data_IF_256680734993
#
_entry.id   IF_256680734993
#
_cell.length_a   1.000
_cell.length_b   1.000
_cell.length_c   1.000
_cell.angle_alpha   90.00
_cell.angle_beta   90.00
_cell.angle_gamma   90.00
#
_symmetry.space_group_name_H-M   'P 1'
#
loop_
_entity.id
_entity.type
_entity.pdbx_description
1 polymer ?
#
# COMPACT_ATOMS: atom_id res chain seq x y z
N UNK A 1 -43.53 -32.02 18.60
CA UNK A 1 -42.74 -31.41 17.02
C UNK A 1 -42.12 -29.92 17.13
N UNK A 2 -42.81 -29.14 17.64
CA UNK A 2 -42.18 -27.28 17.45
C UNK A 2 -40.78 -27.53 18.08
N UNK A 3 -40.82 -27.91 19.82
CA UNK A 3 -39.24 -28.35 20.35
C UNK A 3 -38.55 -28.67 19.28
N UNK A 4 -38.52 -29.51 18.82
CA UNK A 4 -37.48 -30.05 17.55
C UNK A 4 -37.74 -29.29 16.74
N UNK A 5 -38.33 -28.65 16.02
CA UNK A 5 -38.01 -27.62 14.93
C UNK A 5 -37.08 -26.68 15.27
N UNK A 6 -37.51 -25.86 16.47
CA UNK A 6 -36.17 -25.06 17.23
C UNK A 6 -35.13 -25.85 17.08
N UNK A 7 -34.79 -27.01 17.56
CA UNK A 7 -33.35 -27.35 17.47
C UNK A 7 -32.74 -27.67 16.15
N UNK A 8 -33.73 -27.70 15.37
CA UNK A 8 -33.23 -28.13 13.84
C UNK A 8 -32.68 -26.60 13.25
N UNK A 9 -33.87 -25.70 13.73
CA UNK A 9 -33.26 -24.03 13.22
C UNK A 9 -31.57 -23.47 14.03
N UNK A 10 -31.69 -24.20 15.26
CA UNK A 10 -30.40 -23.72 16.06
C UNK A 10 -29.41 -24.48 15.40
N UNK A 11 -29.87 -25.64 14.82
CA UNK A 11 -28.43 -26.47 14.16
C UNK A 11 -27.95 -25.78 12.73
N UNK A 12 -28.68 -25.58 12.03
CA UNK A 12 -28.49 -24.73 10.66
C UNK A 12 -28.08 -22.93 11.00
N UNK A 13 -28.16 -22.71 11.78
CA UNK A 13 -27.63 -21.19 12.36
C UNK A 13 -26.29 -21.43 13.11
N UNK A 14 -25.61 -22.57 13.41
CA UNK A 14 -24.45 -22.69 14.08
C UNK A 14 -23.30 -23.00 12.73
N UNK A 15 -24.08 -23.71 11.71
CA UNK A 15 -23.26 -24.05 10.45
C UNK A 15 -22.77 -22.87 9.51
N UNK A 16 -23.99 -21.79 9.62
CA UNK A 16 -23.86 -20.05 9.05
C UNK A 16 -22.79 -19.67 9.65
N UNK A 17 -22.22 -19.77 11.27
CA UNK A 17 -21.07 -19.37 11.93
C UNK A 17 -20.09 -19.64 11.36
N UNK A 18 -19.41 -20.95 10.18
CA UNK A 18 -18.14 -20.68 10.02
C UNK A 18 -18.11 -19.84 8.78
N UNK A 19 -17.67 -18.73 8.82
CA UNK A 19 -17.34 -17.27 8.25
C UNK A 19 -15.77 -18.83 7.89
N UNK A 20 -15.96 -18.19 6.79
CA UNK A 20 -14.35 -18.33 6.11
C UNK A 20 -13.25 -17.89 7.19
N UNK A 21 -12.35 -17.96 7.83
CA UNK A 21 -11.47 -17.85 8.12
C UNK A 21 -10.50 -17.85 6.83
N UNK A 22 -10.29 -17.16 5.68
CA UNK A 22 -9.41 -16.49 4.82
C UNK A 22 -8.57 -15.35 5.48
N UNK A 23 -7.66 -15.90 6.48
CA UNK A 23 -6.26 -15.39 6.68
C UNK A 23 -6.14 -15.74 5.53
N UNK A 24 -6.08 -14.96 4.48
CA UNK A 24 -5.69 -15.38 3.03
C UNK A 24 -3.95 -16.15 2.98
N UNK A 25 -3.81 -17.16 2.86
CA UNK A 25 -2.48 -17.89 2.58
C UNK A 25 -2.13 -17.08 1.59
N UNK A 26 -0.81 -16.74 2.06
CA UNK A 26 0.14 -15.57 0.90
C UNK A 26 0.13 -16.68 -0.38
N UNK A 27 -0.23 -16.58 -1.63
CA UNK A 27 -0.26 -17.49 -2.45
C UNK A 27 1.53 -16.99 -2.90
N UNK A 28 2.33 -18.24 -3.52
CA UNK A 28 3.28 -17.98 -4.02
C UNK A 28 3.87 -18.46 -5.58
N UNK A 29 4.65 -17.79 -6.09
CA UNK A 29 4.72 -18.12 -7.75
C UNK A 29 6.28 -17.90 -7.81
N UNK A 30 6.49 -18.45 -8.55
CA UNK A 30 7.99 -18.56 -9.29
C UNK A 30 9.00 -17.52 -9.54
N UNK A 31 8.29 -16.32 -9.66
CA UNK A 31 8.83 -15.23 -10.19
C UNK A 31 8.00 -14.36 -9.22
N UNK A 32 9.14 -12.78 -9.11
CA UNK A 32 8.57 -11.80 -8.56
C UNK A 32 7.83 -11.28 -9.45
N UNK A 33 7.85 -11.21 -11.22
CA UNK A 33 6.78 -10.09 -11.81
C UNK A 33 5.50 -11.11 -11.48
N UNK A 34 5.47 -12.36 -11.56
CA UNK A 34 3.87 -12.65 -11.57
C UNK A 34 3.73 -12.73 -10.55
N UNK A 35 4.03 -12.81 -8.77
CA UNK A 35 3.54 -12.21 -7.83
C UNK A 35 3.35 -10.72 -8.12
N UNK A 36 3.45 -10.09 -8.39
CA UNK A 36 3.29 -8.18 -8.65
C UNK A 36 2.31 -8.89 -9.34
N UNK A 37 1.69 -9.26 -10.56
CA UNK A 37 0.84 -9.12 -11.71
C UNK A 37 -0.32 -10.04 -10.90
N UNK A 38 -0.13 -11.00 -9.75
CA UNK A 38 -1.32 -11.46 -9.46
C UNK A 38 -1.81 -10.51 -8.31
N UNK A 39 -0.76 -9.89 -7.63
CA UNK A 39 -1.34 -8.80 -6.53
C UNK A 39 -1.60 -7.79 -7.18
N UNK A 40 -1.55 -7.15 -7.98
CA UNK A 40 -2.44 -6.14 -8.55
C UNK A 40 -3.50 -6.45 -9.13
N UNK A 41 -3.84 -7.50 -9.76
CA UNK A 41 -5.05 -8.17 -10.25
C UNK A 41 -6.16 -8.41 -8.85
N UNK A 42 -5.60 -9.16 -7.68
CA UNK A 42 -6.38 -9.27 -6.88
C UNK A 42 -6.49 -7.76 -5.81
N UNK A 43 -6.04 -6.90 -6.29
CA UNK A 43 -6.22 -5.62 -5.80
C UNK A 43 -7.50 -4.84 -6.46
N UNK A 44 -7.91 -5.68 -7.78
CA UNK A 44 -8.61 -4.87 -8.82
C UNK A 44 -8.56 -3.44 -8.96
N UNK A 45 -6.35 -3.67 -9.33
CA UNK A 45 -5.97 -2.66 -10.05
C UNK A 45 -6.29 -2.90 -11.70
N UNK A 46 -6.46 -1.98 -12.35
CA UNK A 46 -5.63 -2.06 -13.82
C UNK A 46 -3.99 -1.69 -14.04
N UNK A 47 -3.62 -2.69 -14.61
CA UNK A 47 -2.06 -2.01 -15.09
C UNK A 47 -1.21 -1.08 -15.83
N UNK A 48 -2.48 0.18 -15.45
CA UNK A 48 -1.91 2.02 -15.69
C UNK A 48 -1.96 2.20 -14.29
N UNK A 49 -2.47 1.45 -13.17
CA UNK A 49 -2.60 1.58 -11.33
C UNK A 49 -0.89 1.53 -11.26
N UNK A 50 -0.06 0.69 -11.70
CA UNK A 50 0.70 0.59 -11.06
C UNK A 50 1.70 1.78 -11.69
N UNK A 51 2.51 2.92 -9.76
CA UNK A 51 2.98 3.68 -10.13
C UNK A 51 4.90 3.27 -10.30
N UNK A 52 5.31 2.03 -9.15
CA UNK A 52 6.81 1.85 -9.38
C UNK A 52 7.36 0.41 -8.48
N UNK A 53 8.19 0.18 -8.46
CA UNK A 53 8.88 -0.98 -7.60
C UNK A 53 10.44 -0.54 -7.19
N UNK A 54 10.31 -0.25 -5.91
CA UNK A 54 11.33 0.37 -5.31
C UNK A 54 12.07 -0.81 -4.30
N UNK A 55 13.36 -0.97 -4.45
CA UNK A 55 13.74 -1.73 -3.02
C UNK A 55 14.33 -0.94 -1.97
N UNK A 56 14.19 -1.33 -0.86
CA UNK A 56 14.33 -0.35 0.32
C UNK A 56 15.29 -1.43 1.36
N UNK A 57 16.35 -1.14 2.06
CA UNK A 57 16.51 -2.64 2.59
C UNK A 57 17.10 -3.61 2.27
N UNK A 58 17.02 -4.51 1.04
CA UNK A 58 17.00 -5.29 0.56
C UNK A 58 15.47 -5.75 0.48
N UNK A 59 14.43 -5.05 0.85
CA UNK A 59 13.09 -5.44 0.63
C UNK A 59 12.56 -4.73 -0.60
N UNK A 60 11.50 -5.68 -1.59
CA UNK A 60 10.75 -5.08 -2.73
C UNK A 60 9.66 -4.36 -2.41
N UNK A 61 9.37 -3.62 -2.37
CA UNK A 61 8.13 -2.35 -2.47
C UNK A 61 7.45 -2.26 -3.71
N UNK A 62 5.87 -2.79 -3.72
CA UNK A 62 5.39 -2.13 -5.08
C UNK A 62 4.73 -0.93 -4.94
N UNK A 63 4.28 -0.35 -5.35
CA UNK A 63 3.51 0.95 -5.07
C UNK A 63 2.52 1.36 -6.29
N UNK A 64 1.44 1.37 -6.14
CA UNK A 64 0.56 1.69 -6.84
C UNK A 64 -1.24 2.23 -6.90
N UNK A 65 -1.62 2.85 -7.66
CA UNK A 65 -2.48 3.61 -6.91
C UNK A 65 -3.88 2.44 -6.96
N UNK A 66 -4.89 2.65 -6.20
CA UNK A 66 -6.25 1.85 -6.35
C UNK A 66 -7.39 3.28 -5.80
N UNK A 67 -8.39 2.90 -6.49
CA UNK A 67 -8.99 4.30 -6.53
C UNK A 67 -9.60 5.66 -5.71
N UNK A 68 -8.73 5.85 -6.61
CA UNK A 68 -7.65 7.80 -6.17
C UNK A 68 -6.90 7.53 -5.18
N UNK A 69 -6.70 6.47 -4.54
CA UNK A 69 -5.74 6.56 -3.41
C UNK A 69 -4.61 5.79 -3.58
N UNK A 70 -3.15 5.68 -2.41
CA UNK A 70 -1.89 5.18 -2.79
C UNK A 70 -1.97 3.86 -2.11
N UNK A 71 -1.78 2.96 -2.65
CA UNK A 71 -1.10 1.72 -2.13
C UNK A 71 0.18 1.22 -2.23
N UNK A 72 0.92 0.56 -0.84
CA UNK A 72 1.92 0.03 -0.90
C UNK A 72 2.13 -1.41 -0.65
N UNK A 73 2.74 -2.45 -1.24
CA UNK A 73 2.62 -3.54 -1.05
C UNK A 73 4.54 -4.21 -1.10
N UNK A 74 4.68 -5.50 0.01
CA UNK A 74 5.88 -6.12 -0.03
C UNK A 74 5.25 -7.22 -0.89
N UNK A 75 7.03 -7.41 -1.39
CA UNK A 75 7.26 -8.67 -2.34
C UNK A 75 8.34 -9.59 -1.41
N UNK A 76 7.66 -10.86 -0.87
CA UNK A 76 8.25 -11.68 0.05
C UNK A 76 8.66 -12.70 -0.84
N UNK A 77 10.07 -13.38 -0.69
CA UNK A 77 10.69 -14.11 -0.95
C UNK A 77 11.07 -15.39 0.10
N UNK A 78 10.72 -16.34 -0.01
CA UNK A 78 11.03 -17.44 0.36
C UNK A 78 11.71 -18.77 -0.20
N UNK A 79 11.76 -19.75 0.44
CA UNK A 79 11.87 -21.43 -0.39
C UNK A 79 10.32 -21.73 -1.30
N UNK A 80 9.38 -21.30 -1.02
CA UNK A 80 8.27 -21.65 -2.10
C UNK A 80 8.04 -20.65 -3.06
N UNK A 81 9.15 -19.32 -3.08
CA UNK A 81 9.05 -18.69 -4.21
C UNK A 81 8.79 -17.14 -3.61
N UNK A 82 7.95 -16.47 -4.09
CA UNK A 82 7.65 -15.16 -4.16
C UNK A 82 6.29 -14.80 -4.02
N UNK A 83 5.86 -14.69 -3.08
CA UNK A 83 4.68 -13.78 -2.41
C UNK A 83 4.29 -12.52 -2.50
N UNK A 84 2.73 -12.12 -2.61
CA UNK A 84 2.43 -10.81 -2.33
C UNK A 84 1.98 -10.36 -1.25
N UNK A 85 2.60 -9.30 -0.17
CA UNK A 85 1.69 -8.85 0.97
C UNK A 85 1.31 -7.52 0.49
N UNK A 86 -0.08 -7.13 1.21
CA UNK A 86 -0.58 -5.79 1.04
C UNK A 86 -0.19 -5.26 2.26
N UNK A 87 0.91 -4.34 2.37
CA UNK A 87 1.08 -3.70 3.67
C UNK A 87 0.57 -3.18 4.53
N UNK A 88 -0.28 -2.11 3.95
CA UNK A 88 -1.68 -1.03 3.99
C UNK A 88 -2.70 -0.82 3.63
N UNK A 89 -3.96 -0.20 4.38
CA UNK A 89 -4.89 0.51 3.67
C UNK A 89 -4.23 1.55 2.74
N UNK A 90 -5.68 1.68 1.85
CA UNK A 90 -5.24 2.94 0.87
C UNK A 90 -5.16 4.58 1.21
N UNK A 91 -4.65 4.68 0.91
CA UNK A 91 -4.48 6.47 1.71
C UNK A 91 -4.80 7.46 0.59
N UNK A 92 -6.39 7.68 0.66
CA UNK A 92 -7.34 9.02 -0.09
C UNK A 92 -6.74 10.01 0.40
N UNK A 93 -6.31 11.16 -0.57
CA UNK A 93 -6.05 12.80 -0.10
C UNK A 93 -7.82 12.96 -0.55
N UNK A 94 -8.66 13.33 0.06
CA UNK A 94 -9.71 14.29 -0.45
C UNK A 94 -9.25 15.86 0.30
N UNK A 95 -9.24 16.70 -0.09
CA UNK A 95 -8.73 17.65 0.41
C UNK A 95 -10.32 19.07 0.06
N UNK A 96 -10.45 19.79 1.11
CA UNK A 96 -11.39 21.05 1.02
C UNK A 96 -10.74 22.07 0.85
N UNK A 97 -10.92 22.79 -0.23
CA UNK A 97 -9.91 24.77 -0.18
C UNK A 97 -9.11 24.02 -1.55
N UNK A 98 -7.97 25.53 -1.61
CA UNK A 98 -6.76 25.10 -2.69
C UNK A 98 -5.50 25.14 -2.37
N UNK A 99 -5.66 24.05 -1.94
CA UNK A 99 -3.86 22.95 -1.50
C UNK A 99 -3.20 23.17 -2.19
N UNK A 100 -1.83 23.31 -2.73
CA UNK A 100 -1.30 22.93 -3.79
C UNK A 100 -0.64 21.52 -3.63
N UNK A 101 -0.56 20.98 -2.18
CA UNK A 101 -0.63 19.55 -1.91
C UNK A 101 -0.74 19.42 -0.81
N UNK A 102 -0.49 17.54 -0.27
CA UNK A 102 -0.89 17.16 0.74
C UNK A 102 -0.42 16.15 1.33
N UNK A 103 -0.17 15.86 2.33
CA UNK A 103 0.43 14.60 2.47
C UNK A 103 0.18 13.73 4.14
N UNK A 104 0.28 12.45 3.92
CA UNK A 104 0.73 11.31 5.11
C UNK A 104 1.21 10.49 5.46
N UNK A 105 1.81 10.00 6.48
CA UNK A 105 2.72 8.87 6.37
C UNK A 105 2.07 7.45 7.44
N UNK A 106 3.20 6.97 7.42
CA UNK A 106 2.83 5.32 8.15
C UNK A 106 4.04 4.69 8.32
N UNK A 107 3.86 3.34 9.40
CA UNK A 107 4.90 2.90 9.38
C UNK A 107 4.34 1.16 9.14
N UNK A 108 5.20 0.53 8.73
CA UNK A 108 4.96 -0.91 7.83
C UNK A 108 6.18 -1.51 8.79
N UNK A 109 5.74 -2.67 9.34
CA UNK A 109 6.41 -3.89 9.80
C UNK A 109 6.47 -4.92 8.57
N UNK A 110 7.79 -5.62 8.39
CA UNK A 110 7.68 -6.86 7.35
C UNK A 110 8.02 -7.61 7.98
N UNK A 111 7.77 -9.08 7.18
CA UNK A 111 7.83 -10.17 7.78
C UNK A 111 9.69 -10.33 8.42
N UNK A 112 10.63 -9.42 7.72
CA UNK A 112 12.33 -9.52 7.91
C UNK A 112 12.32 -8.64 9.20
N UNK A 113 11.15 -8.27 9.98
CA UNK A 113 11.50 -7.53 11.08
C UNK A 113 11.73 -5.88 10.69
N UNK A 114 11.76 -5.67 9.57
CA UNK A 114 12.25 -4.56 8.58
C UNK A 114 10.85 -3.69 9.36
N UNK A 115 11.10 -1.93 10.31
CA UNK A 115 10.40 -1.20 9.96
C UNK A 115 10.53 -0.27 9.33
N UNK A 116 9.77 0.36 8.49
CA UNK A 116 9.68 0.93 7.48
C UNK A 116 9.00 2.01 7.78
N UNK A 117 9.08 3.52 7.80
CA UNK A 117 8.02 4.65 7.53
C UNK A 117 8.22 5.09 6.07
N UNK A 118 7.28 5.30 5.80
CA UNK A 118 6.44 5.41 4.75
C UNK A 118 5.99 6.60 4.14
N UNK A 119 6.25 7.75 3.63
CA UNK A 119 5.47 9.47 3.65
C UNK A 119 4.95 9.00 2.13
N UNK A 120 3.95 9.59 2.17
CA UNK A 120 2.78 9.60 0.63
C UNK A 120 2.77 10.86 0.23
N UNK A 121 2.20 11.41 -0.16
CA UNK A 121 1.55 12.60 -0.77
C UNK A 121 0.93 13.04 -2.42
N UNK A 122 0.08 13.90 -2.38
CA UNK A 122 -0.51 13.80 -3.42
C UNK A 122 -0.62 15.28 -4.22
N UNK A 123 0.04 16.14 -4.78
CA UNK A 123 -0.15 17.55 -5.85
C UNK A 123 -1.11 17.64 -6.08
N UNK A 124 -1.58 18.88 -5.76
CA UNK A 124 -3.35 19.46 -6.98
C UNK A 124 -3.00 20.32 -7.71
N UNK A 125 -1.74 20.81 -7.51
CA UNK A 125 -0.85 21.63 -8.65
C UNK A 125 -0.19 21.51 -9.70
N UNK A 126 -0.47 20.81 -10.60
CA UNK A 126 -0.22 20.26 -12.03
C UNK A 126 1.21 20.73 -12.83
N UNK A 127 1.50 22.33 -11.91
CA UNK A 127 2.91 22.50 -12.02
C UNK A 127 3.83 21.79 -11.43
N UNK A 128 3.33 21.20 -10.47
CA UNK A 128 4.62 20.69 -9.19
C UNK A 128 4.73 19.11 -9.68
N UNK A 129 5.87 19.09 -10.80
CA UNK A 129 6.71 17.89 -10.78
C UNK A 129 7.47 17.38 -10.31
N UNK A 130 7.89 17.72 -8.99
CA UNK A 130 9.15 17.08 -8.58
C UNK A 130 8.86 17.57 -6.94
N UNK A 131 8.97 16.87 -5.66
CA UNK A 131 9.07 17.38 -4.46
C UNK A 131 10.30 17.33 -4.17
N UNK A 132 10.69 18.15 -2.71
CA UNK A 132 12.41 17.66 -2.11
C UNK A 132 11.80 17.19 -0.60
N UNK A 133 12.75 15.93 -0.48
CA UNK A 133 12.50 15.58 0.61
C UNK A 133 13.28 15.85 1.90
N UNK A 134 13.37 16.12 3.13
CA UNK A 134 14.14 16.64 4.50
C UNK A 134 13.67 15.84 4.95
N UNK A 135 15.13 16.01 6.16
CA UNK A 135 14.95 15.16 7.53
C UNK A 135 15.27 13.52 7.70
N UNK A 136 15.25 13.22 6.96
CA UNK A 136 15.74 11.40 6.24
C UNK A 136 16.91 11.15 6.66
N UNK A 137 17.87 12.25 6.83
CA UNK A 137 19.99 12.03 6.68
C UNK A 137 20.03 13.15 5.53
N UNK A 138 19.43 12.78 4.28
CA UNK A 138 20.02 13.70 3.39
C UNK A 138 18.86 14.07 2.73
N UNK A 139 19.33 15.74 2.09
CA UNK A 139 18.02 15.95 0.81
C UNK A 139 18.22 15.14 -0.19
N UNK A 140 16.68 14.79 -0.42
CA UNK A 140 16.45 13.73 -1.95
C UNK A 140 15.18 14.47 -2.72
N UNK A 141 15.40 13.94 -4.05
CA UNK A 141 14.57 14.48 -5.31
C UNK A 141 13.25 13.17 -5.52
N UNK A 142 11.96 13.77 -4.86
CA UNK A 142 10.97 12.98 -4.91
C UNK A 142 10.30 12.78 -6.37
N UNK A 143 9.69 12.26 -7.59
CA UNK A 143 9.38 12.36 -8.84
C UNK A 143 7.92 12.32 -8.23
N UNK A 144 7.18 13.29 -8.67
CA UNK A 144 5.79 13.28 -8.74
C UNK A 144 5.13 12.38 -10.33
N UNK A 145 4.26 11.30 -9.98
CA UNK A 145 4.15 10.66 -11.17
C UNK A 145 2.88 11.16 -11.52
N UNK A 146 3.48 11.59 -12.88
CA UNK A 146 2.43 12.08 -13.67
C UNK A 146 1.20 12.67 -13.79
N UNK A 147 -0.32 12.02 -14.21
CA UNK A 147 -1.34 12.58 -14.40
C UNK A 147 -1.87 12.37 -12.89
N UNK A 148 -1.42 11.24 -11.82
CA UNK A 148 -1.94 10.94 -10.85
C UNK A 148 -1.67 11.87 -9.82
N UNK A 149 -0.40 12.50 -9.81
CA UNK A 149 0.26 13.71 -8.66
C UNK A 149 0.79 13.33 -7.22
N UNK A 150 0.91 11.65 -7.56
CA UNK A 150 1.74 11.10 -6.14
C UNK A 150 2.95 11.30 -6.01
N UNK A 151 3.41 11.20 -4.91
CA UNK A 151 4.74 11.17 -4.52
C UNK A 151 4.60 10.77 -3.41
N UNK A 152 6.15 9.76 -3.01
CA UNK A 152 6.26 9.10 -1.67
C UNK A 152 7.72 8.91 -1.16
N UNK A 153 7.96 8.44 -0.48
CA UNK A 153 9.42 8.41 0.07
C UNK A 153 9.57 7.29 1.13
N UNK A 154 10.19 6.00 1.32
CA UNK A 154 10.55 5.19 2.05
C UNK A 154 11.64 6.11 2.93
N UNK A 155 11.83 5.59 4.52
CA UNK A 155 13.06 6.04 4.96
C UNK A 155 12.65 5.47 6.57
N UNK A 156 13.90 5.77 7.37
CA UNK A 156 13.77 5.26 8.62
C UNK A 156 13.61 6.23 10.29
N UNK A 157 13.25 7.37 9.55
CA UNK A 157 12.71 8.30 10.23
C UNK A 157 10.94 8.04 10.83
N UNK A 158 10.76 8.61 11.74
CA UNK A 158 9.79 9.16 12.58
C UNK A 158 8.72 9.65 10.93
N UNK A 159 7.92 9.38 10.75
CA UNK A 159 6.72 10.64 9.83
C UNK A 159 6.84 12.03 9.84
N UNK A 160 6.71 12.19 10.92
CA UNK A 160 6.93 13.55 12.09
C UNK A 160 8.19 13.92 12.13
N UNK A 161 9.29 13.61 11.58
CA UNK A 161 10.51 14.26 11.39
C UNK A 161 10.91 14.40 10.11
N UNK A 162 10.09 13.95 9.11
CA UNK A 162 10.26 14.42 7.88
C UNK A 162 9.43 15.24 7.12
N UNK A 163 10.13 15.95 6.22
CA UNK A 163 9.22 17.17 5.82
C UNK A 163 9.51 16.78 3.83
N UNK A 164 8.45 17.89 2.87
CA UNK A 164 8.56 17.79 2.01
C UNK A 164 8.20 19.20 1.38
N UNK A 165 8.81 19.93 0.17
CA UNK A 165 8.74 21.13 0.03
C UNK A 165 8.75 20.58 -1.89
N UNK A 166 7.82 21.29 -2.76
CA UNK A 166 7.69 21.42 -4.02
C UNK A 166 9.46 22.01 -4.52
N UNK A 167 9.64 21.89 -5.75
CA UNK A 167 10.84 22.19 -6.32
C UNK A 167 10.51 23.69 -7.03
N UNK A 168 10.52 24.28 -7.29
CA UNK A 168 10.38 25.68 -8.14
C UNK A 168 11.44 25.60 -8.73
N UNK A 169 11.05 25.44 -10.70
CA UNK A 169 12.30 25.74 -11.64
C UNK A 169 11.99 27.04 -11.88
#
# INVERSE_FOLDING_TARGET
MKKFIYLIISLVLIFLIVGCNKDSATEWYDSKEAAIESGLKHEGTESESFLSIEEFENETFVVYEYMGGLGVANVVESEKGYGWKRSLPYTDFEVGGELAYSTSGFDIETETGLDVSVLVGKTFDSSIQDMKLFGDGTERKLKVHGDTGFFYAFHKMPTDAVDVSPIVN
#
